data_IF_277819436166
#
_entry.id   IF_277819436166
#
_cell.length_a   1.000
_cell.length_b   1.000
_cell.length_c   1.000
_cell.angle_alpha   90.00
_cell.angle_beta   90.00
_cell.angle_gamma   90.00
#
_symmetry.space_group_name_H-M   'P 1'
#
loop_
_entity.id
_entity.type
_entity.pdbx_description
1 polymer ?
#
# COMPACT_ATOMS: atom_id res chain seq x y z
N UNK A 1 22.90 5.63 -9.37
CA UNK A 1 22.97 5.22 -8.30
C UNK A 1 21.99 4.61 -8.00
N UNK A 2 21.70 3.16 -7.55
CA UNK A 2 20.33 2.80 -6.71
C UNK A 2 20.20 3.81 -5.29
N UNK A 3 19.21 3.98 -5.20
CA UNK A 3 18.68 4.15 -3.81
C UNK A 3 18.77 3.09 -2.71
N UNK A 4 19.26 3.26 -1.61
CA UNK A 4 18.77 2.69 -0.58
C UNK A 4 16.96 2.76 0.00
N UNK A 5 16.62 1.84 0.82
CA UNK A 5 15.23 2.24 1.05
C UNK A 5 15.49 3.66 2.10
N UNK A 6 16.33 3.81 2.90
CA UNK A 6 16.28 4.84 3.62
C UNK A 6 16.39 6.15 2.92
N UNK A 7 17.09 6.30 1.75
CA UNK A 7 17.70 7.14 0.80
C UNK A 7 15.91 7.24 0.17
N UNK A 8 15.81 6.58 0.03
CA UNK A 8 13.98 6.48 -1.12
C UNK A 8 12.69 7.52 0.17
N UNK A 9 12.84 6.88 2.13
CA UNK A 9 12.24 7.08 2.67
C UNK A 9 12.14 8.72 2.90
N UNK A 10 13.57 9.28 2.99
CA UNK A 10 13.92 10.61 2.95
C UNK A 10 13.67 11.24 1.97
N UNK A 11 13.80 10.70 0.26
CA UNK A 11 13.51 11.93 -0.54
C UNK A 11 12.08 11.90 -0.66
N UNK A 12 11.20 11.00 -0.38
CA UNK A 12 9.69 11.01 -0.41
C UNK A 12 8.81 12.05 0.48
N UNK A 13 10.07 11.96 1.73
CA UNK A 13 9.03 13.27 2.60
C UNK A 13 9.21 14.67 2.20
N UNK A 14 10.40 14.87 1.46
CA UNK A 14 10.31 16.54 0.40
C UNK A 14 9.83 16.31 -0.93
N UNK A 15 9.57 15.21 -1.36
CA UNK A 15 9.22 14.95 -2.70
C UNK A 15 8.04 15.83 -2.94
N UNK A 16 6.58 16.16 -2.14
CA UNK A 16 5.88 16.89 -2.48
C UNK A 16 5.22 17.53 -1.36
N UNK A 17 5.05 19.17 -1.82
CA UNK A 17 4.84 20.18 -1.05
C UNK A 17 3.80 20.50 0.21
N UNK A 18 3.16 19.12 0.11
CA UNK A 18 1.79 19.12 0.85
C UNK A 18 1.93 17.73 1.95
N UNK A 19 1.91 17.55 2.79
CA UNK A 19 2.15 16.35 3.71
C UNK A 19 1.17 15.82 3.75
N UNK A 20 -0.05 16.17 3.55
CA UNK A 20 -1.69 15.63 2.96
C UNK A 20 -2.32 16.36 1.69
N UNK A 21 -2.73 15.51 0.75
CA UNK A 21 -3.38 15.72 -0.53
C UNK A 21 -4.37 14.64 -0.77
N UNK A 22 -5.52 14.97 0.02
CA UNK A 22 -6.66 13.91 -0.59
C UNK A 22 -6.93 14.30 -2.27
N UNK A 23 -6.35 12.57 -2.12
CA UNK A 23 -7.92 12.46 -4.04
C UNK A 23 -7.17 11.26 -4.71
N UNK A 24 -7.81 11.07 -5.51
CA UNK A 24 -7.42 9.87 -6.06
C UNK A 24 -7.02 10.17 -7.77
N UNK A 25 -6.72 11.60 -8.34
CA UNK A 25 -6.78 11.69 -9.96
C UNK A 25 -5.44 11.44 -9.59
N UNK A 26 -4.40 11.93 -9.08
CA UNK A 26 -2.77 11.55 -9.06
C UNK A 26 -2.79 10.17 -8.87
N UNK A 27 -3.14 8.95 -8.10
CA UNK A 27 -2.90 8.04 -7.25
C UNK A 27 -3.23 7.05 -8.72
N UNK A 28 -4.51 7.58 -9.29
CA UNK A 28 -5.53 6.57 -10.17
C UNK A 28 -4.23 6.84 -11.64
N UNK A 29 -3.89 8.00 -11.72
CA UNK A 29 -3.19 8.14 -12.88
C UNK A 29 -1.98 7.04 -12.86
N UNK A 30 -1.19 7.38 -12.40
CA UNK A 30 0.02 6.54 -12.03
C UNK A 30 -0.30 5.18 -12.36
N UNK A 31 -1.47 4.71 -11.14
CA UNK A 31 -1.87 3.10 -10.94
C UNK A 31 -1.94 2.53 -11.99
N UNK A 32 -3.12 3.84 -12.94
CA UNK A 32 -3.29 3.20 -14.57
C UNK A 32 -1.66 3.00 -15.86
N UNK A 33 -0.83 3.74 -15.01
CA UNK A 33 0.31 3.68 -15.75
C UNK A 33 0.63 2.75 -15.69
N UNK A 34 1.17 2.04 -14.11
CA UNK A 34 1.17 0.92 -13.81
C UNK A 34 0.27 -0.57 -14.73
N UNK A 35 -0.58 -0.44 -15.27
CA UNK A 35 -1.39 -1.09 -15.85
C UNK A 35 -2.70 -2.02 -15.02
N UNK A 36 -2.97 -1.00 -13.81
CA UNK A 36 -3.95 -1.23 -12.66
C UNK A 36 -4.02 -3.09 -12.75
N UNK A 37 -2.94 -3.46 -12.56
CA UNK A 37 -3.36 -5.06 -12.41
C UNK A 37 -4.54 -5.12 -10.90
N UNK A 38 -5.02 -6.03 -10.99
CA UNK A 38 -6.02 -6.91 -10.40
C UNK A 38 -4.81 -7.13 -8.71
N UNK A 39 -5.43 -6.92 -7.72
CA UNK A 39 -4.94 -6.94 -6.48
C UNK A 39 -4.46 -8.61 -5.65
N UNK A 40 -5.97 -8.55 -5.57
CA UNK A 40 -6.23 -10.35 -4.94
C UNK A 40 -7.17 -10.99 -5.37
N UNK A 41 -7.67 -12.05 -5.60
CA UNK A 41 -8.94 -12.42 -5.86
C UNK A 41 -10.17 -11.96 -4.76
N UNK A 42 -9.50 -11.72 -3.83
CA UNK A 42 -10.75 -11.00 -2.97
C UNK A 42 -9.83 -9.88 -2.08
N UNK A 43 -10.92 -8.31 -2.17
CA UNK A 43 -9.53 -7.43 -1.64
C UNK A 43 -11.39 -6.91 -0.22
N UNK A 44 -10.48 -6.57 0.87
CA UNK A 44 -11.58 -6.18 2.42
C UNK A 44 -10.50 -5.44 2.36
N UNK A 45 -11.65 -3.75 2.99
CA UNK A 45 -10.91 -2.17 2.92
C UNK A 45 -11.20 -2.40 4.49
N UNK A 46 -10.34 -1.64 5.14
CA UNK A 46 -10.51 -1.60 6.85
C UNK A 46 -10.49 -0.08 7.07
N UNK A 47 -11.54 0.62 7.50
CA UNK A 47 -11.84 2.40 7.79
C UNK A 47 -12.61 1.91 9.11
N UNK A 48 -11.87 3.29 9.87
CA UNK A 48 -12.71 3.59 11.23
C UNK A 48 -11.84 4.96 11.93
N UNK A 49 -12.29 4.68 12.97
CA UNK A 49 -11.34 6.74 13.72
C UNK A 49 -10.41 5.39 14.79
N UNK A 50 -10.63 4.52 15.29
CA UNK A 50 -9.69 3.76 16.38
C UNK A 50 -10.11 2.23 15.82
N UNK A 51 -8.45 1.23 16.44
CA UNK A 51 -8.48 -0.04 16.25
C UNK A 51 -8.50 -0.73 14.80
N UNK A 52 -8.28 0.06 13.69
CA UNK A 52 -8.06 -0.41 12.23
C UNK A 52 -7.06 -1.33 11.95
N UNK A 53 -5.56 -1.09 12.39
CA UNK A 53 -4.45 -1.83 12.75
C UNK A 53 -4.84 -3.35 13.04
N UNK A 54 -5.69 -3.16 14.23
CA UNK A 54 -5.59 -4.41 14.80
C UNK A 54 -6.79 -5.69 14.20
N UNK A 55 -7.94 -4.48 13.69
CA UNK A 55 -8.41 -5.07 12.75
C UNK A 55 -7.91 -5.69 11.52
N UNK A 56 -7.20 -5.44 10.87
CA UNK A 56 -6.08 -5.71 10.06
C UNK A 56 -5.27 -6.76 10.14
N UNK A 57 -4.61 -6.86 11.61
CA UNK A 57 -3.86 -8.58 12.15
C UNK A 57 -4.73 -9.51 12.24
N UNK A 58 -6.13 -9.11 12.67
CA UNK A 58 -7.04 -10.14 13.24
C UNK A 58 -8.04 -10.83 11.70
N UNK A 59 -7.66 -9.88 11.23
CA UNK A 59 -8.31 -10.63 9.46
C UNK A 59 -7.53 -11.26 8.51
N UNK A 60 -6.22 -11.17 8.89
CA UNK A 60 -5.14 -11.80 8.84
C UNK A 60 -4.77 -13.19 9.46
N UNK A 61 -4.90 -12.87 10.66
CA UNK A 61 -4.97 -14.27 11.22
C UNK A 61 -5.87 -15.10 10.92
N UNK A 62 -6.98 -14.52 10.69
CA UNK A 62 -8.49 -15.52 10.59
C UNK A 62 -8.16 -16.37 8.91
N UNK A 63 -7.75 -15.47 7.98
CA UNK A 63 -7.43 -15.67 6.47
C UNK A 63 -6.59 -17.27 6.89
N UNK A 64 -5.21 -16.93 7.53
CA UNK A 64 -4.46 -18.04 7.62
C UNK A 64 -5.02 -18.99 8.33
N UNK A 65 -5.75 -18.96 9.63
CA UNK A 65 -6.35 -20.28 10.04
C UNK A 65 -7.65 -20.99 9.18
N UNK A 66 -7.47 -20.42 8.36
CA UNK A 66 -8.33 -20.97 6.62
C UNK A 66 -7.35 -21.28 5.65
N UNK A 67 -6.39 -21.20 5.76
CA UNK A 67 -5.52 -21.37 4.62
C UNK A 67 -5.74 -21.00 3.54
N UNK A 68 -5.97 -19.62 3.78
CA UNK A 68 -5.92 -18.26 2.43
C UNK A 68 -4.59 -17.45 3.07
N UNK A 69 -4.18 -17.54 1.62
CA UNK A 69 -2.80 -16.71 1.46
C UNK A 69 -3.31 -15.05 1.75
N UNK A 70 -2.77 -14.51 2.01
CA UNK A 70 -3.26 -12.99 2.72
C UNK A 70 -1.85 -12.36 2.42
N UNK A 71 -2.38 -11.14 2.03
CA UNK A 71 -1.62 -9.57 1.79
C UNK A 71 -2.09 -8.46 2.68
N UNK A 72 -1.71 -7.90 3.24
CA UNK A 72 -1.92 -6.73 3.77
C UNK A 72 -1.35 -5.19 4.11
N UNK A 73 -2.03 -4.28 3.52
CA UNK A 73 -1.36 -3.17 3.84
C UNK A 73 -1.59 -1.65 4.98
N UNK A 74 -1.31 -1.35 5.73
CA UNK A 74 -1.64 -1.12 7.40
C UNK A 74 -0.93 0.40 7.33
N UNK A 75 -1.38 1.77 8.22
CA UNK A 75 -0.11 2.42 8.48
C UNK A 75 -0.86 3.01 10.04
N UNK A 76 -0.11 3.85 10.53
CA UNK A 76 1.42 3.82 10.46
C UNK A 76 2.06 2.46 10.82
N UNK A 77 3.52 3.19 10.57
CA UNK A 77 4.61 1.65 10.99
C UNK A 77 4.81 2.36 12.21
N UNK A 78 5.31 1.26 13.11
CA UNK A 78 5.47 1.54 14.60
C UNK A 78 7.06 1.58 14.66
N UNK A 79 7.84 0.49 14.07
CA UNK A 79 9.55 0.78 14.54
C UNK A 79 10.28 0.63 13.04
N UNK A 80 9.65 -0.16 11.95
CA UNK A 80 10.07 -0.24 10.84
C UNK A 80 8.87 -0.15 9.67
N UNK A 81 9.56 0.86 8.55
CA UNK A 81 8.68 0.87 7.22
C UNK A 81 8.30 -0.05 7.02
N UNK A 82 8.37 -1.49 6.75
CA UNK A 82 8.40 -2.72 6.04
C UNK A 82 6.89 -3.58 6.72
N UNK A 83 6.77 -2.88 8.16
CA UNK A 83 5.76 -3.20 8.47
C UNK A 83 4.51 -2.96 8.14
N UNK A 84 4.61 -1.71 7.04
CA UNK A 84 2.99 -1.34 6.31
C UNK A 84 2.47 -2.30 5.38
N UNK A 85 3.60 -3.55 5.14
CA UNK A 85 3.32 -4.57 3.92
C UNK A 85 3.51 -5.91 4.18
N UNK A 86 2.90 -6.53 4.69
CA UNK A 86 3.06 -7.69 4.63
C UNK A 86 2.32 -8.93 4.26
N UNK A 87 2.54 -10.17 3.71
CA UNK A 87 2.95 -11.07 3.22
C UNK A 87 2.47 -12.62 4.07
N UNK A 88 1.25 -13.57 4.54
CA UNK A 88 1.32 -14.08 5.19
C UNK A 88 1.76 -14.01 6.49
N UNK A 89 1.91 -12.71 7.52
CA UNK A 89 2.05 -12.08 8.30
C UNK A 89 3.64 -11.92 8.58
N UNK A 90 4.16 -11.95 7.54
CA UNK A 90 5.63 -11.77 7.42
C UNK A 90 5.79 -10.13 6.52
N UNK A 91 6.73 -9.20 7.32
CA UNK A 91 7.11 -8.12 6.50
C UNK A 91 7.58 -8.04 5.15
N UNK A 92 7.75 -7.37 4.37
CA UNK A 92 8.40 -7.52 3.01
C UNK A 92 9.69 -7.09 2.99
N UNK A 93 10.61 -8.20 1.81
CA UNK A 93 11.62 -8.23 2.05
C UNK A 93 12.68 -6.39 1.44
N UNK A 94 13.04 -5.76 2.09
CA UNK A 94 13.87 -4.61 1.30
C UNK A 94 14.02 -4.50 -0.01
N UNK A 95 14.58 -5.69 -0.14
CA UNK A 95 15.23 -5.41 -1.59
C UNK A 95 13.67 -5.50 -2.65
N UNK A 96 13.06 -5.98 -2.16
CA UNK A 96 11.08 -5.87 -3.25
C UNK A 96 10.63 -4.26 -2.85
N UNK A 97 10.76 -4.08 -1.68
CA UNK A 97 10.27 -2.71 -1.06
C UNK A 97 10.92 -1.57 -2.10
N UNK A 98 12.26 -1.74 -2.61
CA UNK A 98 13.10 -0.76 -2.87
C UNK A 98 13.02 -0.76 -4.46
N UNK A 99 12.60 -1.96 -5.31
CA UNK A 99 12.38 -2.05 -6.38
C UNK A 99 10.71 -2.01 -6.58
N UNK A 100 10.15 -2.10 -5.54
CA UNK A 100 8.56 -1.86 -6.15
C UNK A 100 8.67 0.09 -5.87
N UNK A 101 8.92 0.77 -5.21
CA UNK A 101 9.47 2.23 -5.20
C UNK A 101 10.09 2.56 -6.59
N UNK A 102 11.10 1.96 -7.25
CA UNK A 102 11.82 1.84 -8.58
C UNK A 102 10.72 2.06 -9.72
N UNK A 103 9.86 1.21 -9.37
CA UNK A 103 8.78 0.95 -10.40
C UNK A 103 7.83 1.79 -10.69
N UNK A 104 7.32 2.84 -8.97
CA UNK A 104 6.68 3.57 -9.20
C UNK A 104 7.17 5.02 -9.52
N UNK A 105 8.10 5.23 -9.49
CA UNK A 105 8.85 5.97 -9.60
C UNK A 105 9.04 5.78 -11.41
N UNK A 106 9.40 5.27 -12.06
CA UNK A 106 9.18 4.91 -13.31
C UNK A 106 8.00 5.22 -13.94
N UNK A 107 6.97 4.93 -13.50
CA UNK A 107 5.71 4.90 -14.13
C UNK A 107 4.97 6.59 -13.72
N UNK A 108 5.42 7.42 -12.77
CA UNK A 108 4.85 8.51 -12.30
C UNK A 108 4.79 9.48 -13.29
N UNK A 109 6.12 9.61 -14.18
CA UNK A 109 6.85 10.89 -14.59
C UNK A 109 7.06 11.39 -14.15
N UNK A 110 6.59 12.86 -14.70
CA UNK A 110 6.59 14.29 -14.06
C UNK A 110 5.46 14.36 -12.54
N UNK A 111 4.50 13.23 -12.74
CA UNK A 111 3.44 12.98 -11.20
C UNK A 111 3.75 13.43 -10.06
N UNK A 112 4.14 14.39 -8.58
CA UNK A 112 4.12 14.39 -8.12
C UNK A 112 3.03 13.70 -7.23
N UNK A 113 3.96 13.03 -5.89
CA UNK A 113 3.09 11.93 -5.50
C UNK A 113 3.13 12.49 -3.95
N UNK A 114 2.12 12.37 -2.81
CA UNK A 114 2.46 12.57 -1.75
C UNK A 114 3.14 10.90 -0.85
N UNK A 115 3.91 11.19 -0.05
CA UNK A 115 4.45 10.30 0.85
C UNK A 115 2.90 8.41 1.14
N UNK A 116 2.10 9.02 1.33
CA UNK A 116 1.34 7.87 1.67
C UNK A 116 0.63 7.61 0.35
N UNK A 117 0.59 7.85 -1.20
CA UNK A 117 0.95 8.06 -2.34
C UNK A 117 1.52 6.53 -2.89
N UNK A 118 2.95 7.28 -2.46
CA UNK A 118 3.93 6.65 -2.67
C UNK A 118 3.75 5.09 -1.63
N UNK A 119 3.42 5.24 -0.50
CA UNK A 119 3.38 3.71 0.31
C UNK A 119 2.45 2.77 -0.16
N UNK A 120 1.15 3.27 -0.64
CA UNK A 120 -0.27 2.73 -1.13
C UNK A 120 0.44 1.98 -2.72
N UNK A 121 0.82 2.79 -3.57
CA UNK A 121 1.50 2.03 -4.49
C UNK A 121 2.19 0.92 -4.84
N UNK A 122 3.37 1.48 -3.91
CA UNK A 122 4.00 -0.02 -3.54
C UNK A 122 3.67 -1.09 -3.22
N UNK A 123 2.63 -0.95 -1.91
CA UNK A 123 1.78 -1.83 -2.01
C UNK A 123 1.12 -2.63 -2.71
N UNK A 124 0.21 -1.54 -3.47
CA UNK A 124 -0.16 -2.31 -4.49
C UNK A 124 0.21 -3.28 -5.64
N UNK A 125 1.67 -2.74 -5.92
CA UNK A 125 2.47 -3.11 -6.74
C UNK A 125 3.01 -4.65 -6.35
N UNK A 126 3.50 -4.85 -4.98
CA UNK A 126 3.63 -5.67 -4.34
C UNK A 126 2.64 -7.40 -4.48
N UNK A 127 1.56 -6.60 -3.89
CA UNK A 127 0.32 -7.13 -3.63
C UNK A 127 -0.25 -7.60 -5.02
N UNK A 128 -0.29 -6.70 -6.05
CA UNK A 128 -0.36 -7.33 -6.93
C UNK A 128 0.65 -8.25 -8.25
N UNK A 129 1.77 -8.15 -7.69
CA UNK A 129 2.68 -9.77 -8.30
C UNK A 129 2.71 -10.83 -7.46
N UNK A 130 2.22 -10.92 -6.25
CA UNK A 130 2.50 -12.24 -5.72
C UNK A 130 0.71 -12.75 -5.59
N UNK A 131 -0.42 -11.82 -5.93
CA UNK A 131 -1.59 -12.50 -6.18
C UNK A 131 -2.29 -13.35 -5.19
N UNK A 132 -2.80 -13.15 -4.16
CA UNK A 132 -2.83 -13.46 -2.31
C UNK A 132 -4.06 -14.22 -2.65
N UNK A 133 -4.63 -14.86 -1.69
CA UNK A 133 -6.34 -14.81 -2.01
C UNK A 133 -6.95 -13.73 -1.61
N UNK A 134 -6.30 -13.29 -0.37
CA UNK A 134 -7.00 -11.78 0.21
C UNK A 134 -6.03 -11.01 0.31
N UNK A 135 -6.51 -9.71 -0.07
CA UNK A 135 -5.61 -8.12 0.09
C UNK A 135 -6.66 -7.58 1.76
N UNK A 136 -6.40 -7.23 2.37
CA UNK A 136 -6.64 -6.29 3.53
C UNK A 136 -5.86 -5.07 3.44
N UNK A 137 -6.68 -4.17 2.93
CA UNK A 137 -6.62 -2.30 2.84
C UNK A 137 -6.42 -1.69 4.03
N UNK A 138 -5.94 -0.92 4.55
CA UNK A 138 -6.07 -0.33 5.78
C UNK A 138 -5.97 1.37 5.66
N UNK A 139 -7.16 2.03 5.67
CA UNK A 139 -7.16 3.46 5.22
C UNK A 139 -6.70 4.33 6.00
N UNK A 140 -5.70 5.04 5.47
CA UNK A 140 -4.86 6.14 6.38
C UNK A 140 -5.78 7.27 7.08
N UNK A 141 -6.53 8.16 6.12
CA UNK A 141 -7.36 9.12 6.55
C UNK A 141 -8.49 9.67 5.76
N UNK A 142 -9.27 9.69 6.83
CA UNK A 142 -11.07 9.91 6.19
C UNK A 142 -11.57 8.54 5.17
N UNK A 143 -11.29 8.77 4.40
CA UNK A 143 -11.90 7.03 3.80
C UNK A 143 -12.06 7.39 2.38
N UNK A 144 -13.38 7.92 1.97
CA UNK A 144 -13.71 7.96 0.40
C UNK A 144 -12.53 8.64 -0.82
N UNK A 145 -11.62 9.82 -0.31
CA UNK A 145 -10.80 10.39 -1.00
C UNK A 145 -9.29 9.84 -0.45
N UNK A 146 -9.38 8.79 0.12
CA UNK A 146 -7.44 8.02 0.86
C UNK A 146 -7.15 7.02 -0.41
N UNK A 147 -6.04 6.64 -0.26
CA UNK A 147 -5.67 6.20 -1.60
C UNK A 147 -5.59 5.27 -1.73
N UNK A 148 -5.89 4.17 -0.43
CA UNK A 148 -6.49 2.74 -0.43
C UNK A 148 -7.84 2.92 -1.32
N UNK A 149 -8.87 3.49 -1.10
CA UNK A 149 -9.79 3.43 -2.07
C UNK A 149 -9.84 3.87 -3.44
N UNK A 150 -8.60 4.08 -3.95
CA UNK A 150 -8.62 3.15 -5.36
C UNK A 150 -8.91 2.34 -5.70
N UNK A 151 -8.90 1.50 -4.63
CA UNK A 151 -9.26 -0.13 -5.32
C UNK A 151 -10.63 -0.44 -5.01
N UNK A 152 -11.81 -0.71 -5.54
CA UNK A 152 -12.68 -1.08 -4.59
C UNK A 152 -12.61 -2.24 -4.22
N UNK A 153 -13.50 -2.60 -2.99
CA UNK A 153 -13.20 -4.04 -2.41
C UNK A 153 -14.62 -4.61 -2.26
N UNK A 154 -14.43 -5.66 -2.02
CA UNK A 154 -15.94 -6.44 -2.06
C UNK A 154 -16.90 -6.58 -0.65
N UNK A 155 -15.69 -6.21 0.03
CA UNK A 155 -15.99 -6.10 1.96
C UNK A 155 -15.16 -4.87 2.67
N UNK A 156 -15.87 -4.08 3.37
CA UNK A 156 -15.52 -3.04 4.17
C UNK A 156 -16.00 -3.09 5.41
#
# INVERSE_FOLDING_TARGET
MKRSLHEWLAWQETAHDKAWDLGLHRIGAVWQAMGAPRLARHIITVAGTNGKGSCVCWTEGLCQAHGASVASFSSPHLSDYRERIRFDGAWVDEAELVAAFEAVDAARGDISLSYFEWSALAAFHLIARRQPQVAVLEVGLGGRLDATNLIDAEAA
#
